data_IF_480315555331
#
_entry.id   IF_480315555331
#
_cell.length_a   1.000
_cell.length_b   1.000
_cell.length_c   1.000
_cell.angle_alpha   90.00
_cell.angle_beta   90.00
_cell.angle_gamma   90.00
#
_symmetry.space_group_name_H-M   'P 1'
#
loop_
_entity.id
_entity.type
_entity.pdbx_description
1 polymer ?
#
# COMPACT_ATOMS: atom_id res chain seq x y z
N UNK A 1 -23.60 18.28 17.59
CA UNK A 1 -22.29 18.21 17.74
C UNK A 1 -21.19 17.29 16.84
N UNK A 2 -20.81 17.55 15.26
CA UNK A 2 -20.87 16.52 14.53
C UNK A 2 -18.94 16.20 15.25
N UNK A 3 -19.03 14.58 15.26
CA UNK A 3 -17.64 14.22 15.84
C UNK A 3 -16.29 14.13 14.48
N UNK A 4 -15.13 14.70 14.66
CA UNK A 4 -14.36 14.87 13.99
C UNK A 4 -13.88 13.32 13.35
N UNK A 5 -14.71 13.32 11.99
CA UNK A 5 -14.60 12.50 11.17
C UNK A 5 -13.16 12.76 10.44
N UNK A 6 -12.25 11.65 10.35
CA UNK A 6 -11.24 11.69 9.00
C UNK A 6 -11.69 11.05 7.86
N UNK A 7 -11.46 11.45 6.59
CA UNK A 7 -11.62 11.26 5.24
C UNK A 7 -10.81 9.92 4.73
N UNK A 8 -10.06 9.86 4.98
CA UNK A 8 -9.30 8.29 5.16
C UNK A 8 -9.59 7.27 5.56
N UNK A 9 -10.17 6.99 6.59
CA UNK A 9 -10.62 5.61 6.91
C UNK A 9 -11.45 6.08 8.58
N UNK A 10 -12.06 4.50 9.10
CA UNK A 10 -12.67 4.83 10.13
C UNK A 10 -12.04 4.76 11.37
N UNK A 11 -10.96 4.72 11.74
CA UNK A 11 -10.10 4.87 12.72
C UNK A 11 -10.15 6.14 13.36
N UNK A 12 -10.59 5.92 14.68
CA UNK A 12 -10.91 7.13 15.77
C UNK A 12 -9.39 8.07 15.88
N UNK A 13 -10.05 9.76 15.48
CA UNK A 13 -9.01 10.89 14.95
C UNK A 13 -8.57 10.81 16.73
N UNK A 14 -7.81 9.81 17.25
CA UNK A 14 -6.87 10.08 18.48
C UNK A 14 -5.41 10.45 17.96
N UNK A 15 -4.94 10.01 16.95
CA UNK A 15 -3.71 10.48 16.02
C UNK A 15 -3.30 11.53 16.44
N UNK A 16 -2.32 11.89 16.92
CA UNK A 16 -1.63 13.07 16.59
C UNK A 16 -0.84 13.91 15.24
N UNK A 17 -0.77 12.77 14.20
CA UNK A 17 -0.71 12.93 13.13
C UNK A 17 -1.79 12.93 12.16
N UNK A 18 -2.11 14.39 11.92
CA UNK A 18 -3.57 14.90 11.00
C UNK A 18 -2.93 15.91 10.48
N UNK A 19 -3.21 15.43 9.18
CA UNK A 19 -3.33 16.63 7.96
C UNK A 19 -4.57 17.44 7.50
N UNK A 20 -4.47 18.73 6.45
CA UNK A 20 -5.62 19.25 6.54
C UNK A 20 -5.14 19.58 4.73
N UNK A 21 -6.53 19.34 4.17
CA UNK A 21 -5.81 19.63 3.15
C UNK A 21 -6.54 21.10 2.59
N UNK A 22 -5.70 21.66 2.30
CA UNK A 22 -5.65 23.45 1.58
C UNK A 22 -7.00 23.90 0.59
N UNK A 23 -7.07 22.70 0.02
CA UNK A 23 -8.34 23.08 -0.92
C UNK A 23 -9.82 22.47 -0.27
N UNK A 24 -9.83 21.39 0.03
CA UNK A 24 -11.11 20.97 0.42
C UNK A 24 -11.30 21.36 1.69
N UNK A 25 -10.88 21.33 2.86
CA UNK A 25 -10.35 21.76 4.60
C UNK A 25 -10.57 20.00 5.08
N UNK A 26 -10.71 19.25 4.70
CA UNK A 26 -11.12 17.65 5.10
C UNK A 26 -9.69 17.07 5.83
N UNK A 27 -9.94 16.80 6.47
CA UNK A 27 -8.83 15.95 7.53
C UNK A 27 -8.57 14.81 7.20
N UNK A 28 -7.43 14.13 7.52
CA UNK A 28 -6.99 12.96 7.12
C UNK A 28 -5.67 12.32 7.84
N UNK A 29 -5.48 11.40 8.33
CA UNK A 29 -4.31 10.50 9.15
C UNK A 29 -2.80 10.64 7.96
N UNK A 30 -1.92 11.30 8.67
CA UNK A 30 -0.90 11.05 7.66
C UNK A 30 -0.60 10.04 7.56
N UNK A 31 -0.03 9.11 7.98
CA UNK A 31 -0.19 7.60 7.95
C UNK A 31 -0.84 6.79 6.46
N UNK A 32 -2.26 7.62 6.55
CA UNK A 32 -3.23 6.75 5.21
C UNK A 32 -2.77 7.22 3.61
N UNK A 33 -1.91 8.84 4.03
CA UNK A 33 -1.74 9.37 2.69
C UNK A 33 -0.55 9.63 2.67
N UNK A 34 0.30 9.50 3.38
CA UNK A 34 1.61 9.39 2.90
C UNK A 34 1.97 8.23 2.05
N UNK A 35 3.28 8.74 1.19
CA UNK A 35 3.76 7.88 0.14
C UNK A 35 5.23 7.81 0.54
N UNK A 36 5.61 8.70 1.34
CA UNK A 36 7.09 8.72 1.65
C UNK A 36 7.82 8.80 3.08
N UNK A 37 8.56 8.30 3.08
CA UNK A 37 9.46 7.66 4.34
C UNK A 37 9.72 8.55 5.34
N UNK A 38 8.97 9.84 5.16
CA UNK A 38 9.17 10.68 6.49
C UNK A 38 7.98 10.95 7.00
N UNK A 39 8.74 10.96 8.46
CA UNK A 39 8.04 11.02 9.42
C UNK A 39 7.55 12.17 10.12
N UNK A 40 6.20 11.93 10.63
CA UNK A 40 5.00 13.07 10.10
C UNK A 40 5.56 14.49 11.19
N UNK A 41 6.61 14.28 12.10
CA UNK A 41 7.37 15.14 12.69
C UNK A 41 8.31 16.08 12.02
N UNK A 42 8.77 15.52 11.11
CA UNK A 42 10.12 15.99 9.86
C UNK A 42 9.65 17.11 8.81
N UNK A 43 7.90 16.88 9.25
CA UNK A 43 7.50 17.89 8.00
C UNK A 43 7.89 19.41 8.37
N UNK A 44 8.17 19.95 7.27
CA UNK A 44 7.97 21.46 7.41
C UNK A 44 6.47 21.91 7.73
N UNK A 45 6.02 22.97 8.52
CA UNK A 45 4.97 23.70 9.19
C UNK A 45 4.45 24.45 7.16
N UNK A 46 4.80 24.53 6.56
CA UNK A 46 5.17 25.16 5.17
C UNK A 46 4.21 24.22 4.13
N UNK A 47 4.46 22.65 4.64
CA UNK A 47 3.88 21.56 3.70
C UNK A 47 3.18 21.48 4.46
N UNK A 48 2.52 21.36 5.55
CA UNK A 48 1.39 20.99 6.25
C UNK A 48 0.22 22.10 5.89
N UNK A 49 0.46 23.39 5.89
CA UNK A 49 -0.43 24.71 5.54
C UNK A 49 -0.75 24.53 3.87
N UNK A 50 -0.05 23.96 3.07
CA UNK A 50 0.10 23.78 1.97
C UNK A 50 -0.40 22.34 1.06
N UNK A 51 -0.39 21.23 2.08
CA UNK A 51 -0.48 19.76 1.46
C UNK A 51 -2.52 19.91 0.63
N UNK A 52 -2.25 18.87 -0.13
CA UNK A 52 -3.52 18.72 -0.85
C UNK A 52 -3.59 17.34 -0.82
N UNK A 53 -5.03 16.71 -0.61
CA UNK A 53 -5.59 15.38 -0.42
C UNK A 53 -5.40 14.88 -2.19
N UNK A 54 -5.35 13.96 -2.43
CA UNK A 54 -5.37 12.92 -3.45
C UNK A 54 -5.87 13.41 -4.32
N UNK A 55 -7.22 13.71 -3.83
CA UNK A 55 -8.88 14.46 -4.89
C UNK A 55 -8.54 15.91 -5.83
N UNK A 56 -7.79 16.12 -4.38
CA UNK A 56 -7.70 17.94 -4.97
C UNK A 56 -6.18 18.25 -5.73
N UNK A 57 -5.51 17.47 -5.65
CA UNK A 57 -4.05 17.47 -6.33
C UNK A 57 -3.78 17.04 -7.55
N UNK A 58 -5.21 16.37 -8.25
CA UNK A 58 -5.31 15.90 -9.07
C UNK A 58 -5.52 16.75 -10.49
N UNK A 59 -4.53 17.33 -11.25
CA UNK A 59 -4.61 18.15 -12.38
C UNK A 59 -5.93 17.66 -13.26
N UNK A 60 -6.97 19.16 -13.24
CA UNK A 60 -8.24 19.31 -13.83
C UNK A 60 -7.98 19.28 -15.32
N UNK A 61 -7.88 17.98 -15.90
CA UNK A 61 -8.17 17.78 -17.27
C UNK A 61 -9.21 18.79 -17.89
N UNK A 62 -8.68 19.14 -19.18
CA UNK A 62 -9.52 19.70 -19.96
C UNK A 62 -10.81 19.56 -19.85
N UNK A 63 -11.86 20.42 -19.70
CA UNK A 63 -13.53 20.46 -19.77
C UNK A 63 -14.02 20.46 -21.08
N UNK A 64 -13.04 20.51 -22.42
CA UNK A 64 -13.73 21.30 -23.13
C UNK A 64 -14.63 20.00 -24.10
N UNK A 65 -15.19 19.13 -23.42
CA UNK A 65 -15.95 17.64 -23.64
C UNK A 65 -17.10 17.28 -22.72
N UNK A 66 -17.49 17.98 -22.05
CA UNK A 66 -18.21 17.87 -21.44
C UNK A 66 -19.78 18.64 -21.69
N UNK A 67 -20.78 18.05 -22.26
CA UNK A 67 -21.84 18.66 -22.34
C UNK A 67 -22.40 20.05 -21.55
N UNK A 68 -22.65 21.02 -22.18
CA UNK A 68 -22.94 21.94 -21.17
C UNK A 68 -24.66 21.66 -20.08
N UNK A 69 -24.63 21.48 -19.46
CA UNK A 69 -25.93 21.51 -18.59
C UNK A 69 -26.93 22.55 -18.35
N UNK A 70 -27.60 22.87 -19.69
CA UNK A 70 -28.21 24.01 -18.91
C UNK A 70 -28.65 24.03 -18.09
N UNK A 71 -28.23 25.68 -17.92
CA UNK A 71 -28.57 26.08 -16.25
C UNK A 71 -30.12 26.51 -16.66
N UNK A 72 -30.62 25.82 -15.45
CA UNK A 72 -32.54 26.03 -15.30
C UNK A 72 -32.10 27.30 -14.51
N UNK A 73 -32.17 28.57 -14.94
CA UNK A 73 -32.83 29.91 -14.27
C UNK A 73 -34.37 29.61 -13.21
N UNK A 74 -33.66 29.16 -12.38
CA UNK A 74 -34.57 30.00 -11.16
C UNK A 74 -34.31 31.43 -11.06
N UNK A 75 -35.12 32.24 -11.68
CA UNK A 75 -35.60 33.43 -11.40
C UNK A 75 -36.39 33.00 -9.77
N UNK A 76 -35.20 33.97 -8.69
CA UNK A 76 -35.74 34.50 -7.83
C UNK A 76 -35.61 36.17 -7.49
N UNK A 77 -37.39 37.21 -7.81
CA UNK A 77 -36.93 38.64 -7.78
C UNK A 77 -36.38 38.76 -6.22
N UNK A 78 -35.47 39.16 -5.63
CA UNK A 78 -35.46 40.54 -4.41
C UNK A 78 -35.03 41.50 -4.55
N UNK A 79 -34.99 42.76 -4.96
CA UNK A 79 -34.22 44.01 -5.34
C UNK A 79 -33.70 43.76 -3.83
N UNK A 80 -32.18 44.57 -4.06
CA UNK A 80 -31.40 45.31 -3.19
C UNK A 80 -30.69 46.41 -4.41
N UNK A 81 -31.01 47.75 -4.63
CA UNK A 81 -30.35 48.53 -5.06
C UNK A 81 -29.07 48.97 -4.04
N UNK A 82 -27.78 49.56 -4.86
CA UNK A 82 -26.88 49.39 -4.51
C UNK A 82 -25.81 49.82 -5.60
N UNK A 83 -25.23 51.05 -5.95
CA UNK A 83 -23.78 51.32 -6.76
C UNK A 83 -22.41 50.33 -6.16
N UNK A 84 -22.25 50.67 -7.70
CA UNK A 84 -20.79 51.44 -7.91
C UNK A 84 -19.59 49.45 -8.51
N UNK A 85 -19.65 49.88 -9.84
CA UNK A 85 -18.02 49.32 -10.17
C UNK A 85 -17.26 48.33 -10.48
N UNK A 86 -17.27 47.91 -12.21
CA UNK A 86 -16.30 47.79 -12.83
C UNK A 86 -15.97 46.24 -12.98
N UNK A 87 -15.93 45.12 -13.61
CA UNK A 87 -15.88 44.07 -13.70
C UNK A 87 -14.73 44.59 -14.83
N UNK A 88 -13.35 44.50 -14.58
CA UNK A 88 -12.32 44.68 -15.33
C UNK A 88 -12.29 43.50 -15.99
N UNK A 89 -12.72 42.66 -17.35
CA UNK A 89 -12.37 41.81 -18.49
C UNK A 89 -10.72 41.48 -18.39
N UNK A 90 -9.79 41.53 -17.80
CA UNK A 90 -8.36 41.45 -18.51
C UNK A 90 -8.33 39.76 -18.79
N UNK A 91 -8.88 40.47 -20.35
CA UNK A 91 -8.66 38.65 -21.09
C UNK A 91 -8.31 39.35 -22.54
N UNK A 92 -7.03 40.41 -22.39
CA UNK A 92 -6.31 40.64 -23.64
C UNK A 92 -4.99 40.65 -23.85
N UNK A 93 -4.28 39.18 -23.42
CA UNK A 93 -3.24 38.72 -23.79
C UNK A 93 -2.35 39.20 -25.04
N UNK A 94 -2.05 40.47 -24.81
CA UNK A 94 -0.69 41.07 -25.78
C UNK A 94 -0.52 39.68 -26.68
N UNK A 95 -0.39 39.55 -27.77
CA UNK A 95 0.21 38.38 -29.01
C UNK A 95 1.68 39.32 -29.39
N UNK A 96 2.82 38.83 -28.41
CA UNK A 96 4.01 39.58 -28.66
C UNK A 96 4.66 38.37 -29.91
N UNK A 97 4.45 38.68 -31.03
CA UNK A 97 4.86 37.88 -32.11
C UNK A 97 6.65 38.21 -31.85
N UNK A 98 7.40 37.19 -31.97
CA UNK A 98 8.73 36.48 -31.79
C UNK A 98 9.03 36.18 -33.05
N UNK A 99 10.15 36.92 -33.65
CA UNK A 99 10.69 36.37 -34.65
C UNK A 99 11.46 34.73 -34.62
N UNK A 100 11.65 33.83 -35.78
CA UNK A 100 11.88 32.83 -35.90
C UNK A 100 13.31 32.84 -35.47
N UNK A 101 13.77 32.61 -34.44
CA UNK A 101 15.63 32.08 -34.77
C UNK A 101 15.74 31.58 -33.48
N UNK A 102 16.69 30.24 -33.90
CA UNK A 102 17.55 29.03 -33.09
C UNK A 102 16.86 28.91 -32.27
N UNK A 103 16.08 27.53 -32.73
CA UNK A 103 16.15 26.64 -31.96
C UNK A 103 16.84 25.48 -30.81
N UNK A 104 17.42 25.49 -30.44
CA UNK A 104 18.58 24.32 -29.79
C UNK A 104 18.14 23.19 -30.00
N UNK A 105 18.60 22.04 -30.24
CA UNK A 105 18.11 20.82 -30.66
C UNK A 105 17.87 20.58 -29.30
N UNK A 106 16.34 20.35 -29.22
CA UNK A 106 15.67 19.81 -28.27
C UNK A 106 15.66 18.10 -27.81
N UNK A 107 16.40 17.72 -27.35
CA UNK A 107 16.50 16.17 -27.15
C UNK A 107 15.15 16.37 -26.42
N UNK A 108 14.36 15.24 -27.59
CA UNK A 108 13.37 14.91 -27.90
C UNK A 108 12.60 14.13 -26.49
N UNK A 109 11.60 15.25 -25.76
CA UNK A 109 11.26 14.93 -23.91
C UNK A 109 10.71 13.01 -24.27
N UNK A 110 10.84 12.51 -25.87
CA UNK A 110 10.75 11.38 -26.44
C UNK A 110 11.90 10.18 -25.78
N UNK A 111 13.10 10.80 -25.70
CA UNK A 111 13.93 9.71 -25.83
C UNK A 111 14.17 10.24 -24.16
N UNK A 112 14.22 11.16 -23.70
CA UNK A 112 14.39 10.89 -21.92
C UNK A 112 12.96 9.73 -21.40
N UNK A 113 11.77 9.96 -21.67
CA UNK A 113 10.71 8.84 -21.57
C UNK A 113 11.51 8.10 -21.74
N UNK A 114 12.16 7.35 -23.10
CA UNK A 114 11.95 6.04 -23.13
C UNK A 114 13.24 5.41 -22.31
N UNK A 115 14.21 6.24 -22.17
CA UNK A 115 15.15 5.85 -20.83
C UNK A 115 14.64 5.92 -19.41
N UNK A 116 13.68 6.29 -18.77
CA UNK A 116 13.02 6.62 -18.08
C UNK A 116 12.00 4.86 -18.25
N UNK A 117 11.60 4.77 -18.86
CA UNK A 117 10.60 3.78 -18.79
C UNK A 117 11.92 2.53 -18.90
N UNK A 118 12.80 1.93 -19.62
CA UNK A 118 13.97 1.35 -19.77
C UNK A 118 14.53 1.34 -18.26
N UNK A 119 14.46 2.30 -17.59
CA UNK A 119 15.44 1.88 -16.29
C UNK A 119 14.22 1.63 -15.12
N UNK A 120 13.48 1.71 -15.00
CA UNK A 120 11.92 1.59 -14.12
C UNK A 120 11.45 -0.14 -14.45
N UNK A 121 11.94 -0.30 -15.95
CA UNK A 121 11.56 -2.22 -16.28
C UNK A 121 12.51 -2.57 -15.58
N UNK A 122 13.88 -2.02 -16.13
CA UNK A 122 14.86 -2.65 -15.66
C UNK A 122 15.23 -2.95 -13.67
N UNK A 123 14.60 -1.74 -13.31
CA UNK A 123 14.36 -2.24 -11.54
C UNK A 123 13.39 -2.75 -10.84
N UNK A 124 12.22 -2.93 -12.13
CA UNK A 124 11.21 -4.15 -11.71
C UNK A 124 11.74 -5.34 -12.01
N UNK A 125 12.23 -5.80 -13.47
CA UNK A 125 12.42 -6.68 -13.63
C UNK A 125 13.74 -7.54 -12.73
N UNK A 126 14.42 -6.73 -12.17
CA UNK A 126 15.71 -6.96 -11.44
C UNK A 126 14.95 -7.64 -9.74
N UNK A 127 13.91 -6.41 -9.63
CA UNK A 127 13.17 -6.90 -8.15
C UNK A 127 12.19 -8.12 -8.11
N UNK A 128 11.63 -8.62 -9.13
CA UNK A 128 10.71 -9.25 -9.73
C UNK A 128 11.59 -10.43 -9.48
N UNK A 129 12.76 -11.14 -10.04
CA UNK A 129 14.00 -11.95 -10.10
C UNK A 129 14.53 -12.01 -8.60
N UNK A 130 15.04 -10.95 -7.82
CA UNK A 130 15.70 -11.34 -6.39
C UNK A 130 14.31 -12.20 -5.73
N UNK A 131 13.43 -11.44 -5.91
CA UNK A 131 12.16 -11.95 -5.25
C UNK A 131 11.61 -13.27 -5.54
N UNK A 132 11.28 -13.33 -6.39
CA UNK A 132 11.75 -14.80 -6.90
C UNK A 132 12.25 -16.21 -6.42
N UNK A 133 13.71 -15.55 -6.62
CA UNK A 133 14.45 -16.34 -6.16
C UNK A 133 14.70 -16.32 -4.83
N UNK A 134 14.50 -15.79 -3.75
CA UNK A 134 14.31 -15.61 -2.39
C UNK A 134 12.99 -16.32 -1.84
N UNK A 135 12.18 -16.51 -2.94
CA UNK A 135 10.99 -17.48 -2.29
C UNK A 135 11.25 -18.48 -2.79
N UNK A 136 11.92 -18.66 -3.97
CA UNK A 136 12.25 -20.61 -4.35
C UNK A 136 13.68 -20.99 -3.11
N UNK A 137 14.30 -20.42 -2.79
CA UNK A 137 15.00 -20.75 -1.78
C UNK A 137 14.94 -20.88 -0.37
N UNK A 138 13.73 -19.82 -0.08
CA UNK A 138 12.56 -20.13 1.35
C UNK A 138 11.86 -21.60 1.18
N UNK A 139 11.46 -22.10 -0.06
CA UNK A 139 10.51 -22.84 -0.31
C UNK A 139 11.46 -24.52 -0.37
N UNK A 140 12.51 -24.11 -0.73
CA UNK A 140 13.66 -25.26 -0.71
C UNK A 140 13.69 -25.06 0.59
N UNK A 141 14.53 -24.51 1.43
CA UNK A 141 14.69 -24.91 2.76
C UNK A 141 13.27 -24.81 4.00
N UNK A 142 12.60 -25.19 3.67
CA UNK A 142 10.98 -25.77 4.22
C UNK A 142 11.03 -27.23 3.49
N UNK A 143 11.28 -26.76 2.61
CA UNK A 143 11.20 -28.88 2.02
C UNK A 143 12.22 -29.38 2.19
N UNK A 144 13.60 -29.05 2.69
CA UNK A 144 14.52 -29.88 3.14
C UNK A 144 14.31 -30.13 4.72
N UNK A 145 13.75 -29.27 5.09
CA UNK A 145 13.54 -29.34 7.11
C UNK A 145 12.28 -30.43 6.98
N UNK A 146 11.04 -30.41 6.23
CA UNK A 146 9.89 -31.58 6.01
C UNK A 146 10.77 -32.28 6.10
N UNK A 147 12.10 -32.86 5.03
CA UNK A 147 12.63 -34.56 4.91
C UNK A 147 13.15 -34.62 5.92
N UNK A 148 13.88 -33.93 6.81
CA UNK A 148 14.57 -34.32 7.99
C UNK A 148 13.52 -34.27 9.16
N UNK A 149 12.00 -33.66 9.02
CA UNK A 149 11.33 -34.26 9.95
C UNK A 149 10.60 -35.56 9.67
N UNK A 150 10.27 -35.97 8.46
CA UNK A 150 9.81 -37.56 8.00
C UNK A 150 10.63 -38.12 8.36
N UNK A 151 12.29 -38.00 8.10
CA UNK A 151 13.01 -39.42 8.36
C UNK A 151 13.45 -39.49 9.95
N UNK A 152 12.83 -38.47 10.85
CA UNK A 152 12.76 -38.00 12.39
C UNK A 152 11.42 -38.70 12.73
N UNK A 153 10.31 -38.35 12.25
CA UNK A 153 9.06 -39.47 12.59
C UNK A 153 9.50 -41.03 12.03
N UNK A 154 10.05 -41.56 11.00
CA UNK A 154 10.06 -42.46 10.74
C UNK A 154 11.02 -43.46 11.88
N UNK A 155 12.50 -42.85 12.70
CA UNK A 155 13.17 -43.55 13.54
C UNK A 155 12.37 -43.60 14.65
N UNK A 156 11.38 -42.63 15.11
CA UNK A 156 10.53 -42.80 16.23
C UNK A 156 9.20 -43.58 16.05
N UNK A 157 8.70 -43.87 14.80
CA UNK A 157 8.31 -45.12 14.46
C UNK A 157 8.80 -46.45 15.16
N UNK A 158 9.93 -46.68 14.22
CA UNK A 158 10.55 -48.00 14.76
C UNK A 158 11.09 -48.10 16.05
N UNK A 159 11.39 -47.00 16.62
CA UNK A 159 12.29 -47.12 18.48
C UNK A 159 10.53 -47.34 18.96
N UNK A 160 9.44 -46.80 18.48
CA UNK A 160 8.50 -47.18 18.98
C UNK A 160 7.44 -48.25 18.97
N UNK A 161 8.16 -49.54 17.53
CA UNK A 161 7.74 -50.83 17.62
C UNK A 161 8.43 -51.45 18.51
N UNK A 162 9.89 -51.06 18.56
CA UNK A 162 10.96 -51.73 19.43
C UNK A 162 10.63 -52.28 20.93
N UNK A 163 10.00 -50.75 21.41
CA UNK A 163 9.43 -50.93 22.82
C UNK A 163 8.18 -51.60 23.26
N UNK A 164 7.38 -51.52 22.20
CA UNK A 164 6.20 -52.13 22.31
C UNK A 164 6.35 -54.06 22.17
N UNK A 165 7.37 -54.03 21.65
CA UNK A 165 7.66 -55.74 20.92
C UNK A 165 8.37 -55.81 22.98
N UNK A 166 9.59 -55.27 23.52
CA UNK A 166 10.34 -55.39 24.66
C UNK A 166 8.91 -55.59 25.54
N UNK A 167 8.18 -54.50 25.77
CA UNK A 167 7.25 -54.55 26.50
C UNK A 167 6.57 -56.01 26.40
N UNK A 168 5.93 -56.27 25.56
CA UNK A 168 5.22 -57.90 25.43
C UNK A 168 5.63 -59.08 25.34
N UNK A 169 7.06 -58.73 25.21
CA UNK A 169 8.03 -60.09 25.95
C UNK A 169 7.92 -59.38 27.82
N UNK A 170 8.23 -58.83 27.72
CA UNK A 170 8.43 -58.88 29.78
C UNK A 170 7.18 -59.46 29.97
N UNK A 171 5.93 -59.13 29.20
CA UNK A 171 4.80 -59.24 30.02
C UNK A 171 4.27 -60.99 29.78
N UNK A 172 4.98 -61.22 28.60
CA UNK A 172 5.09 -63.04 28.50
C UNK A 172 5.61 -63.66 30.03
N UNK A 173 6.93 -63.01 30.10
CA UNK A 173 7.78 -63.39 31.04
C UNK A 173 7.13 -63.30 32.32
N UNK A 174 6.57 -61.95 32.98
CA UNK A 174 5.73 -62.23 34.16
C UNK A 174 4.46 -63.17 34.21
N UNK A 175 3.91 -63.60 33.28
CA UNK A 175 2.68 -64.13 33.24
C UNK A 175 3.43 -65.75 33.38
N UNK A 176 4.42 -66.30 32.31
CA UNK A 176 4.85 -67.28 32.92
C UNK A 176 5.42 -67.67 34.38
N UNK A 177 6.60 -66.46 34.59
CA UNK A 177 6.92 -66.58 36.44
C UNK A 177 5.43 -66.58 37.18
N UNK A 178 4.26 -66.14 36.83
CA UNK A 178 2.80 -66.15 38.30
C UNK A 178 2.48 -67.66 37.89
N UNK A 179 2.50 -68.20 36.56
CA UNK A 179 1.93 -69.46 36.66
C UNK A 179 2.79 -70.20 37.68
N UNK A 180 4.17 -70.71 37.09
CA UNK A 180 5.37 -70.98 37.89
C UNK A 180 5.04 -71.39 39.03
N UNK A 181 4.79 -69.94 39.63
CA UNK A 181 4.77 -69.64 41.20
C UNK A 181 3.22 -70.30 41.60
N UNK A 182 2.34 -70.22 41.17
CA UNK A 182 0.92 -70.38 41.32
C UNK A 182 0.75 -72.79 41.28
N UNK A 183 1.99 -72.92 40.28
CA UNK A 183 2.12 -74.08 40.45
C UNK A 183 2.71 -74.60 41.49
N UNK A 184 3.62 -73.90 42.30
CA UNK A 184 4.65 -74.27 43.73
C UNK A 184 3.56 -74.49 44.75
N UNK A 185 2.71 -74.09 45.23
CA UNK A 185 2.08 -73.60 45.92
C UNK A 185 0.89 -74.72 46.59
#
# INVERSE_FOLDING_TARGET
>A
MSKNKLECCLRLPNSVEIVKCKSCNKKYHYACVSTTKIVYKDLTEEYKNNWLCPVCSRPRTDNTNTPIRNATSYTNDNKIEGESEQYVNVGARRKRIRSPGDSPRSESLGEIRSIIRQELTSVLDNFKSNILEQIDFKIKEVLDNMSGINTSIGFLEEKFEDVKQEMHNKIKIINNLEEENRNLH
#
